data_IF_730730780113
#
_entry.id   IF_730730780113
#
_cell.length_a   1.000
_cell.length_b   1.000
_cell.length_c   1.000
_cell.angle_alpha   90.00
_cell.angle_beta   90.00
_cell.angle_gamma   90.00
#
_symmetry.space_group_name_H-M   'P 1'
#
loop_
_entity.id
_entity.type
_entity.pdbx_description
1 polymer ?
#
# COMPACT_ATOMS: atom_id res chain seq x y z
N UNK A 1 8.55 15.64 4.75
CA UNK A 1 10.01 14.37 4.41
C UNK A 1 9.72 14.54 2.61
N UNK A 2 8.80 14.47 1.90
CA UNK A 2 9.23 14.14 0.53
C UNK A 2 10.11 15.45 -0.38
N UNK A 3 9.32 16.39 0.52
CA UNK A 3 10.00 17.72 -0.59
C UNK A 3 11.32 18.23 0.24
N UNK A 4 11.64 18.01 1.03
CA UNK A 4 13.15 17.67 2.15
C UNK A 4 13.85 16.85 1.07
N UNK A 5 13.80 16.04 0.83
CA UNK A 5 14.52 14.42 0.11
C UNK A 5 14.78 14.08 -1.05
N UNK A 6 13.75 15.27 -2.09
CA UNK A 6 13.42 14.61 -3.62
C UNK A 6 13.82 15.84 -4.28
N UNK A 7 13.97 17.32 -3.60
CA UNK A 7 14.02 18.69 -4.52
C UNK A 7 15.59 18.85 -4.56
N UNK A 8 16.10 17.91 -5.17
CA UNK A 8 17.52 17.89 -5.74
C UNK A 8 17.54 18.02 -7.24
N UNK A 9 17.72 19.41 -7.86
CA UNK A 9 17.99 19.42 -9.26
C UNK A 9 19.73 19.09 -9.76
N UNK A 10 19.18 18.57 -11.13
CA UNK A 10 20.48 18.51 -11.99
C UNK A 10 20.08 19.51 -12.65
N UNK A 11 21.76 20.13 -12.96
CA UNK A 11 21.76 21.40 -13.71
C UNK A 11 22.84 20.96 -15.25
N UNK A 12 22.17 20.64 -16.25
CA UNK A 12 22.63 20.23 -17.44
C UNK A 12 24.49 21.57 -17.58
N UNK A 13 24.09 22.50 -17.35
CA UNK A 13 25.22 23.53 -17.59
C UNK A 13 26.60 23.70 -16.60
N UNK A 14 25.73 22.96 -15.86
CA UNK A 14 26.91 22.67 -14.42
C UNK A 14 27.03 21.66 -13.95
N UNK A 15 27.35 20.65 -14.87
CA UNK A 15 27.00 18.96 -14.51
C UNK A 15 27.67 18.28 -13.22
N UNK A 16 28.94 19.40 -13.17
CA UNK A 16 29.99 18.98 -11.60
C UNK A 16 29.90 19.66 -10.20
N UNK A 17 28.68 20.21 -10.46
CA UNK A 17 28.10 20.96 -9.41
C UNK A 17 27.64 19.79 -8.81
N UNK A 18 27.27 18.56 -9.07
CA UNK A 18 26.26 17.46 -8.26
C UNK A 18 24.73 17.82 -8.28
N UNK A 19 24.71 17.34 -7.79
CA UNK A 19 22.56 17.07 -6.98
C UNK A 19 22.68 18.42 -6.22
N UNK A 20 22.54 19.92 -6.55
CA UNK A 20 21.47 21.29 -5.87
C UNK A 20 20.02 21.18 -5.38
N UNK A 21 19.87 21.88 -3.79
CA UNK A 21 18.66 21.73 -3.51
C UNK A 21 17.74 22.63 -4.08
N UNK A 22 17.01 22.61 -4.69
CA UNK A 22 16.24 23.83 -5.46
C UNK A 22 14.42 23.56 -5.24
N UNK A 23 14.28 23.29 -3.83
CA UNK A 23 12.93 23.52 -3.17
C UNK A 23 12.00 24.09 -3.47
N UNK A 24 12.35 25.62 -3.43
CA UNK A 24 10.99 26.30 -4.29
C UNK A 24 10.54 26.10 -5.35
N UNK A 25 12.00 25.16 -6.28
CA UNK A 25 11.66 25.69 -7.78
C UNK A 25 10.66 24.24 -8.28
N UNK A 26 11.14 23.22 -7.00
CA UNK A 26 10.18 21.66 -6.90
C UNK A 26 9.14 22.13 -6.88
N UNK A 27 8.37 22.67 -5.31
CA UNK A 27 7.25 22.91 -5.41
C UNK A 27 6.64 23.77 -6.49
N UNK A 28 6.92 24.77 -6.78
CA UNK A 28 6.12 25.26 -8.33
C UNK A 28 6.05 24.77 -9.17
N UNK A 29 6.62 23.58 -9.73
CA UNK A 29 7.19 22.53 -10.72
C UNK A 29 5.80 21.66 -10.14
N UNK A 30 5.89 21.08 -9.58
CA UNK A 30 4.47 20.31 -8.70
C UNK A 30 3.19 20.80 -8.65
N UNK A 31 3.60 22.16 -8.22
CA UNK A 31 2.00 22.93 -7.99
C UNK A 31 1.10 23.32 -9.42
N UNK A 32 1.92 22.75 -10.76
CA UNK A 32 1.26 22.74 -12.31
C UNK A 32 1.02 21.36 -12.41
N UNK A 33 1.56 20.63 -11.77
CA UNK A 33 0.96 19.07 -12.52
C UNK A 33 -0.66 19.05 -12.38
N UNK A 34 -1.26 18.45 -13.47
CA UNK A 34 -2.54 17.81 -13.53
C UNK A 34 -2.39 15.75 -13.44
N UNK A 35 -1.41 15.45 -13.68
CA UNK A 35 -1.37 14.06 -14.07
C UNK A 35 0.04 13.75 -12.97
N UNK A 36 0.01 12.60 -12.38
CA UNK A 36 1.30 11.16 -12.05
C UNK A 36 1.50 10.52 -12.77
N UNK A 37 2.66 9.81 -13.08
CA UNK A 37 2.56 8.80 -13.63
C UNK A 37 4.07 7.72 -13.30
N UNK A 38 4.15 6.87 -13.74
CA UNK A 38 4.84 5.71 -13.21
C UNK A 38 4.75 4.67 -13.94
N UNK A 39 6.17 3.73 -14.52
CA UNK A 39 6.13 2.84 -15.24
C UNK A 39 6.13 1.38 -14.32
N UNK A 40 5.26 0.54 -14.66
CA UNK A 40 5.46 -0.44 -13.80
C UNK A 40 6.72 -1.61 -14.85
N UNK A 41 7.00 -2.32 -13.66
CA UNK A 41 8.53 -3.04 -13.69
C UNK A 41 8.05 -4.24 -14.44
N UNK A 42 7.19 -5.10 -13.68
CA UNK A 42 7.33 -6.35 -14.02
C UNK A 42 5.85 -6.90 -13.42
N UNK A 43 5.02 -7.81 -14.10
CA UNK A 43 4.14 -9.07 -13.01
C UNK A 43 4.45 -9.06 -11.55
N UNK A 44 5.53 -9.00 -11.52
CA UNK A 44 6.72 -10.10 -10.34
C UNK A 44 6.34 -8.93 -9.33
N UNK A 45 7.45 -7.73 -10.05
CA UNK A 45 7.64 -6.24 -9.12
C UNK A 45 6.23 -5.36 -9.33
N UNK A 46 5.32 -5.69 -8.99
CA UNK A 46 3.88 -4.65 -9.06
C UNK A 46 3.79 -4.19 -8.08
N UNK A 47 3.06 -2.57 -8.12
CA UNK A 47 2.76 -1.96 -6.97
C UNK A 47 2.08 -1.86 -5.57
N UNK A 48 2.28 -3.58 -5.29
CA UNK A 48 1.69 -3.84 -3.89
C UNK A 48 2.84 -4.69 -3.46
N UNK A 49 3.80 -5.03 -4.20
CA UNK A 49 5.00 -6.23 -3.88
C UNK A 49 6.19 -5.30 -3.43
N UNK A 50 6.27 -4.32 -3.72
CA UNK A 50 7.22 -3.24 -3.17
C UNK A 50 7.30 -1.85 -2.53
N UNK A 51 7.58 -1.32 -1.77
CA UNK A 51 6.82 -0.28 -1.27
C UNK A 51 8.06 1.32 -1.85
N UNK A 52 8.73 1.14 -2.95
CA UNK A 52 9.34 2.16 -3.63
C UNK A 52 8.60 2.76 -4.45
N UNK A 53 7.54 2.44 -4.90
CA UNK A 53 6.24 2.71 -5.79
C UNK A 53 5.69 4.11 -5.58
N UNK A 54 5.16 3.75 -3.98
CA UNK A 54 4.43 4.31 -3.11
C UNK A 54 5.34 5.77 -2.28
N UNK A 55 6.84 5.08 -2.10
CA UNK A 55 7.42 5.91 -1.52
C UNK A 55 7.73 7.45 -2.50
N UNK A 56 8.06 7.09 -3.57
CA UNK A 56 7.86 7.92 -4.80
C UNK A 56 6.56 8.79 -5.04
N UNK A 57 5.78 8.20 -5.08
CA UNK A 57 4.27 8.63 -5.49
C UNK A 57 3.84 10.14 -5.27
N UNK A 58 3.72 11.19 -6.03
CA UNK A 58 3.85 12.35 -5.36
C UNK A 58 2.34 12.93 -5.28
N UNK A 59 1.50 11.93 -5.67
CA UNK A 59 -0.30 12.52 -5.42
C UNK A 59 -1.11 13.19 -4.44
N UNK A 60 -0.76 12.77 -3.92
CA UNK A 60 -1.39 13.68 -2.63
C UNK A 60 -0.36 14.62 -2.46
N UNK A 61 1.12 14.77 -2.76
CA UNK A 61 1.78 15.86 -2.55
C UNK A 61 1.39 17.14 -3.07
N UNK A 62 0.70 17.00 -4.90
CA UNK A 62 0.80 17.63 -5.59
C UNK A 62 -1.04 18.35 -4.97
N UNK A 63 -2.00 17.29 -4.84
CA UNK A 63 -2.93 17.81 -4.40
C UNK A 63 -2.55 19.53 -3.59
N UNK A 64 -1.90 18.71 -2.47
CA UNK A 64 -1.47 19.94 -1.55
C UNK A 64 -0.63 20.91 -1.43
N UNK A 65 0.07 21.06 -3.11
CA UNK A 65 0.69 21.81 -3.25
C UNK A 65 -0.45 23.23 -4.38
N UNK A 66 -1.11 22.61 -4.96
CA UNK A 66 -1.95 23.30 -6.07
C UNK A 66 -2.95 24.46 -5.53
N UNK A 67 -3.22 25.29 -5.64
CA UNK A 67 -4.04 26.91 -5.28
C UNK A 67 -5.61 26.21 -4.84
N UNK A 68 -5.84 25.23 -5.95
CA UNK A 68 -7.17 24.64 -6.47
C UNK A 68 -7.67 23.68 -5.23
N UNK A 69 -6.69 22.79 -5.07
CA UNK A 69 -6.61 21.50 -4.05
C UNK A 69 -6.74 20.31 -4.84
N UNK A 70 -6.83 20.14 -6.41
CA UNK A 70 -7.38 19.40 -7.20
C UNK A 70 -6.37 18.07 -7.43
N UNK A 71 -7.01 16.96 -7.18
CA UNK A 71 -6.04 15.79 -7.01
C UNK A 71 -5.46 15.80 -8.33
N UNK A 72 -4.14 15.53 -8.74
CA UNK A 72 -3.76 15.04 -10.27
C UNK A 72 -4.22 13.53 -10.29
N UNK A 73 -4.67 13.31 -11.94
CA UNK A 73 -4.69 12.16 -12.57
C UNK A 73 -3.79 11.25 -12.48
N UNK A 74 -3.98 10.49 -11.72
CA UNK A 74 -2.69 9.30 -11.36
C UNK A 74 -2.68 8.38 -12.02
N UNK A 75 -1.91 7.64 -13.08
CA UNK A 75 -1.47 6.41 -14.08
C UNK A 75 -0.43 5.81 -14.39
N UNK A 76 -0.63 4.75 -14.26
CA UNK A 76 0.29 4.05 -14.41
C UNK A 76 0.48 2.78 -16.08
N UNK A 77 1.75 3.06 -16.57
CA UNK A 77 2.12 2.65 -17.81
C UNK A 77 2.49 0.84 -17.58
N UNK A 78 1.65 -0.40 -17.82
CA UNK A 78 2.61 -1.51 -17.84
C UNK A 78 2.55 -1.71 -19.53
N UNK A 79 3.74 -2.09 -19.38
CA UNK A 79 4.60 -2.63 -21.13
C UNK A 79 5.10 -4.31 -20.88
N UNK A 80 4.35 -4.55 -19.81
CA UNK A 80 4.50 -6.08 -19.67
C UNK A 80 4.32 -7.09 -20.50
N UNK A 81 3.95 -6.55 -21.39
CA UNK A 81 3.26 -7.37 -22.57
C UNK A 81 3.53 -6.73 -23.67
N UNK A 82 3.02 -7.59 -24.82
CA UNK A 82 3.46 -7.06 -25.99
C UNK A 82 1.84 -5.86 -26.54
N UNK A 83 0.92 -5.95 -25.56
CA UNK A 83 -0.30 -5.22 -25.56
C UNK A 83 -0.28 -4.07 -24.80
N UNK A 84 0.51 -2.62 -24.34
CA UNK A 84 1.08 -1.94 -23.74
C UNK A 84 -0.15 -1.25 -23.26
N UNK A 85 -0.57 -1.40 -22.10
CA UNK A 85 -1.69 -0.24 -21.52
C UNK A 85 -1.23 0.90 -20.54
N UNK A 86 -2.02 1.47 -20.67
CA UNK A 86 -2.16 2.71 -19.63
C UNK A 86 -3.27 3.12 -18.92
N UNK A 87 -3.53 2.22 -17.39
CA UNK A 87 -4.27 2.60 -16.66
C UNK A 87 -4.24 3.47 -16.08
N UNK A 88 -5.18 3.74 -15.39
CA UNK A 88 -5.27 4.65 -13.69
C UNK A 88 -4.28 3.77 -12.65
N UNK A 89 -3.83 4.64 -12.10
CA UNK A 89 -3.34 4.07 -10.05
C UNK A 89 -4.57 3.13 -9.90
N UNK A 90 -5.57 3.60 -9.56
CA UNK A 90 -6.72 2.87 -9.00
C UNK A 90 -7.06 1.59 -9.68
N UNK A 91 -6.86 1.80 -11.27
CA UNK A 91 -7.22 0.21 -11.78
C UNK A 91 -6.34 -0.75 -11.65
N UNK A 92 -4.69 -0.37 -11.32
CA UNK A 92 -3.78 -1.28 -11.34
C UNK A 92 -3.85 -1.69 -9.77
N UNK A 93 -4.11 -0.54 -8.78
CA UNK A 93 -4.28 -0.98 -7.58
C UNK A 93 -5.30 -2.44 -7.77
N UNK A 94 -6.49 -2.16 -7.86
CA UNK A 94 -7.80 -3.09 -8.28
C UNK A 94 -7.07 -4.63 -8.71
N UNK A 95 -6.60 -4.12 -9.64
CA UNK A 95 -5.58 -5.19 -10.39
C UNK A 95 -4.97 -6.03 -9.90
N UNK A 96 -4.11 -5.26 -9.23
CA UNK A 96 -3.09 -6.16 -7.86
C UNK A 96 -3.99 -6.95 -6.20
N UNK A 97 -5.16 -5.97 -6.56
CA UNK A 97 -6.00 -6.90 -5.05
C UNK A 97 -6.25 -7.54 -6.27
N UNK A 98 -6.86 -8.06 -6.86
CA UNK A 98 -7.95 -9.00 -7.69
C UNK A 98 -6.81 -10.45 -8.07
N UNK A 99 -5.66 -10.12 -8.36
CA UNK A 99 -4.39 -11.27 -8.60
C UNK A 99 -3.64 -11.50 -7.89
N UNK A 100 -3.24 -10.77 -6.65
CA UNK A 100 -2.85 -11.06 -5.68
C UNK A 100 -3.11 -11.47 -3.96
N UNK A 101 -3.47 -9.96 -3.46
CA UNK A 101 -4.07 -10.06 -2.00
C UNK A 101 -5.34 -11.24 -2.03
N UNK A 102 -6.37 -11.04 -2.90
CA UNK A 102 -7.73 -11.73 -3.05
C UNK A 102 -7.91 -12.73 -3.85
N UNK A 103 -7.10 -12.64 -4.41
CA UNK A 103 -6.73 -14.23 -5.10
C UNK A 103 -6.32 -15.61 -4.36
N UNK A 104 -7.67 -16.52 -4.65
CA UNK A 104 -7.11 -17.70 -3.42
C UNK A 104 -6.15 -18.54 -4.14
N UNK A 105 -5.80 -17.97 -5.36
CA UNK A 105 -4.57 -19.03 -5.83
C UNK A 105 -3.48 -18.55 -5.69
N UNK A 106 -2.92 -17.11 -5.01
CA UNK A 106 -1.89 -16.56 -4.52
C UNK A 106 -1.84 -16.80 -2.97
N UNK A 107 -2.67 -16.23 -2.78
CA UNK A 107 -2.77 -16.48 -0.56
C UNK A 107 -2.34 -17.76 -0.51
N UNK A 108 -3.08 -18.91 -1.33
CA UNK A 108 -3.22 -20.43 -0.59
C UNK A 108 -1.75 -20.60 -1.38
N UNK A 109 -1.12 -20.44 -2.08
CA UNK A 109 0.62 -20.64 -2.87
C UNK A 109 1.47 -20.16 -1.62
N UNK A 110 1.10 -18.93 -1.17
CA UNK A 110 1.70 -18.49 -0.14
C UNK A 110 1.59 -18.91 1.38
N UNK A 111 0.22 -19.21 1.51
CA UNK A 111 0.51 -20.48 2.94
C UNK A 111 0.84 -21.24 2.79
N UNK A 112 1.04 -21.95 1.77
CA UNK A 112 1.84 -23.39 1.88
C UNK A 112 3.15 -23.71 2.12
N UNK A 113 3.70 -22.42 1.93
CA UNK A 113 5.10 -22.09 2.58
C UNK A 113 4.97 -21.92 3.85
N UNK A 114 3.99 -21.65 4.57
CA UNK A 114 3.86 -21.87 6.02
C UNK A 114 4.39 -20.20 5.99
N UNK A 115 5.39 -20.24 7.18
CA UNK A 115 5.52 -19.01 8.01
C UNK A 115 5.76 -18.05 7.21
N UNK A 116 6.87 -17.87 5.67
CA UNK A 116 7.03 -17.07 5.26
C UNK A 116 5.84 -16.78 4.62
N UNK A 117 5.18 -17.24 4.01
CA UNK A 117 3.85 -17.25 3.28
C UNK A 117 3.17 -16.30 4.17
N UNK A 118 2.61 -15.98 5.59
CA UNK A 118 2.05 -15.03 6.35
C UNK A 118 2.87 -14.05 5.99
N UNK A 119 4.02 -13.64 5.80
CA UNK A 119 4.59 -12.47 5.88
C UNK A 119 4.60 -11.61 4.47
N UNK A 120 4.52 -12.22 3.58
CA UNK A 120 3.88 -11.99 2.42
C UNK A 120 2.98 -11.78 2.14
N UNK A 121 1.86 -11.99 2.81
CA UNK A 121 0.44 -11.56 2.77
C UNK A 121 0.55 -9.91 3.78
N UNK A 122 1.21 -10.25 4.73
CA UNK A 122 0.97 -8.73 5.62
C UNK A 122 1.71 -8.19 4.51
N UNK A 123 2.88 -7.78 4.53
CA UNK A 123 3.35 -7.22 3.42
C UNK A 123 3.04 -6.34 2.42
N UNK A 124 2.05 -7.07 2.04
CA UNK A 124 1.30 -6.64 0.68
C UNK A 124 -0.03 -5.59 1.03
N UNK A 125 -0.44 -6.32 2.57
CA UNK A 125 -1.37 -5.45 3.35
C UNK A 125 -1.04 -4.29 3.51
N UNK A 126 0.39 -4.01 4.42
CA UNK A 126 1.07 -3.08 4.34
C UNK A 126 1.56 -1.95 3.29
N UNK A 127 1.61 -2.53 2.01
CA UNK A 127 2.24 -1.96 0.75
C UNK A 127 0.79 -0.95 0.26
N UNK A 128 -0.26 -1.91 0.22
CA UNK A 128 -1.96 -1.22 -0.24
C UNK A 128 -2.30 -0.14 0.98
N UNK A 129 -1.82 -0.14 2.10
CA UNK A 129 -1.80 1.01 2.89
C UNK A 129 -0.97 2.73 2.62
N UNK A 130 0.41 1.99 2.44
CA UNK A 130 1.04 3.32 1.60
C UNK A 130 0.77 4.10 0.08
N UNK A 131 -0.47 2.64 -0.47
CA UNK A 131 -1.26 3.88 -1.41
C UNK A 131 -1.93 4.78 -0.91
N UNK A 132 -3.17 4.10 0.42
CA UNK A 132 -3.98 5.13 0.81
C UNK A 132 -3.48 6.61 1.71
N UNK A 133 -2.04 5.88 1.76
CA UNK A 133 -1.38 7.49 2.26
C UNK A 133 -1.15 8.33 1.08
N UNK A 134 -0.73 7.98 0.19
CA UNK A 134 0.28 8.81 -0.80
C UNK A 134 -0.43 9.55 -2.02
N UNK A 135 -1.83 8.17 -2.22
CA UNK A 135 -2.75 9.03 -3.62
C UNK A 135 -4.15 8.87 -3.32
N UNK A 136 -4.26 8.03 -1.99
CA UNK A 136 -6.13 7.98 -1.65
C UNK A 136 -6.69 6.99 -2.54
N UNK A 137 -5.70 5.83 -3.40
CA UNK A 137 -6.46 5.43 -4.83
C UNK A 137 -6.83 4.16 -4.24
N UNK A 138 -6.79 3.48 -3.43
CA UNK A 138 -7.66 2.55 -2.74
C UNK A 138 -8.93 2.59 -2.33
N UNK A 139 -9.48 1.23 -3.09
CA UNK A 139 -10.82 1.54 -2.59
C UNK A 139 -11.18 0.74 -1.71
N UNK A 140 -12.20 1.46 -0.71
CA UNK A 140 -13.15 0.43 0.57
C UNK A 140 -13.16 -0.33 0.85
N UNK A 141 -13.33 -1.60 -0.81
CA UNK A 141 -13.88 -2.72 -0.63
C UNK A 141 -12.33 -3.59 -0.73
N UNK A 142 -11.55 -2.85 -0.77
CA UNK A 142 -9.95 -3.75 -0.86
C UNK A 142 -9.88 -3.82 0.20
N UNK A 143 -10.13 -3.36 1.14
CA UNK A 143 -9.84 -3.72 2.84
C UNK A 143 -11.47 -4.47 3.34
N UNK A 144 -12.50 -4.35 3.03
CA UNK A 144 -13.60 -4.96 3.79
C UNK A 144 -12.98 -6.30 2.51
N UNK A 145 -12.69 -6.86 1.93
CA UNK A 145 -12.84 -8.19 1.20
C UNK A 145 -11.55 -9.01 1.71
N UNK A 146 -10.63 -8.26 2.02
CA UNK A 146 -9.46 -8.37 3.12
C UNK A 146 -9.97 -8.75 4.13
N UNK A 147 -10.56 -8.47 5.22
CA UNK A 147 -10.81 -8.43 6.65
C UNK A 147 -11.87 -9.44 6.34
N UNK A 148 -12.75 -10.11 5.07
CA UNK A 148 -14.11 -10.94 5.27
C UNK A 148 -12.75 -12.47 4.81
N UNK A 149 -12.01 -12.44 4.43
CA UNK A 149 -11.05 -13.35 3.40
C UNK A 149 -10.20 -13.91 4.82
N UNK A 150 -9.54 -12.81 5.56
CA UNK A 150 -8.47 -13.43 6.49
C UNK A 150 -8.89 -13.24 8.03
N UNK A 151 -10.01 -12.49 8.23
CA UNK A 151 -10.35 -12.24 9.76
C UNK A 151 -11.79 -12.81 9.73
N UNK A 152 -12.85 -12.76 9.03
CA UNK A 152 -14.03 -13.38 9.33
C UNK A 152 -14.20 -14.49 8.73
N UNK A 153 -13.19 -15.44 8.14
CA UNK A 153 -13.17 -17.01 8.24
C UNK A 153 -12.31 -16.92 9.03
N UNK A 154 -12.97 -17.81 9.80
CA UNK A 154 -12.58 -18.78 11.46
C UNK A 154 -11.75 -19.77 11.10
N UNK A 155 -11.36 -20.25 9.93
CA UNK A 155 -10.50 -21.45 9.42
C UNK A 155 -9.69 -20.39 8.99
N UNK A 156 -9.28 -19.66 8.05
CA UNK A 156 -8.03 -19.00 7.80
C UNK A 156 -7.41 -18.04 8.92
N UNK A 157 -8.31 -17.22 9.85
CA UNK A 157 -7.89 -16.46 10.94
C UNK A 157 -7.43 -17.53 11.91
N UNK A 158 -7.30 -18.84 12.56
CA UNK A 158 -7.13 -19.54 13.03
C UNK A 158 -5.35 -20.32 12.41
N UNK A 159 -5.79 -20.88 10.57
CA UNK A 159 -4.26 -20.76 9.89
C UNK A 159 -3.16 -19.76 10.18
N UNK A 160 -3.75 -18.57 10.09
CA UNK A 160 -2.73 -17.32 9.74
C UNK A 160 -2.23 -17.04 11.01
N UNK A 161 -2.97 -17.01 12.44
CA UNK A 161 -2.83 -16.93 13.67
C UNK A 161 -1.26 -17.93 14.29
N UNK A 162 -1.57 -19.30 13.54
CA UNK A 162 -0.94 -20.52 14.48
C UNK A 162 0.42 -20.07 13.34
N UNK A 163 0.24 -19.64 12.16
CA UNK A 163 1.29 -20.05 11.09
C UNK A 163 2.09 -18.90 11.94
N UNK A 164 1.87 -18.01 11.42
CA UNK A 164 2.47 -16.36 12.00
C UNK A 164 2.05 -15.61 13.11
N UNK A 165 2.22 -15.55 14.13
CA UNK A 165 1.48 -15.06 15.05
C UNK A 165 2.56 -13.43 15.11
N UNK A 166 3.40 -13.71 14.45
CA UNK A 166 4.45 -12.04 14.33
C UNK A 166 3.71 -11.14 13.34
N UNK A 167 3.70 -11.92 12.46
CA UNK A 167 2.74 -11.39 11.05
C UNK A 167 1.45 -10.86 11.10
N UNK A 168 0.78 -11.99 12.09
CA UNK A 168 -0.94 -11.99 11.82
C UNK A 168 -0.77 -10.44 12.92
N UNK A 169 -0.21 -10.60 13.91
CA UNK A 169 -0.52 -9.26 14.83
C UNK A 169 -0.16 -8.34 13.92
N UNK A 170 0.74 -8.00 13.09
CA UNK A 170 1.01 -7.04 12.13
C UNK A 170 -0.45 -6.94 11.18
N UNK A 171 -0.90 -7.77 11.06
CA UNK A 171 -1.74 -7.28 9.92
C UNK A 171 -2.97 -6.88 10.72
N UNK A 172 -3.34 -7.34 12.02
CA UNK A 172 -4.00 -6.64 12.82
C UNK A 172 -4.03 -5.21 12.85
N UNK A 173 -2.75 -4.70 13.24
CA UNK A 173 -2.47 -3.41 13.19
C UNK A 173 -2.59 -2.43 12.16
N UNK A 174 -2.19 -3.56 10.51
CA UNK A 174 -2.79 -2.60 9.72
C UNK A 174 -4.28 -1.94 9.55
N UNK A 175 -5.37 -3.48 9.74
CA UNK A 175 -6.15 -2.94 9.88
C UNK A 175 -6.84 -1.72 10.58
N UNK A 176 -6.16 -1.90 11.91
CA UNK A 176 -6.78 -0.93 12.88
C UNK A 176 -6.51 0.24 12.66
N UNK A 177 -4.81 0.39 11.87
CA UNK A 177 -4.21 1.56 11.53
C UNK A 177 -5.04 2.45 10.63
N UNK A 178 -5.37 1.57 9.25
CA UNK A 178 -6.20 2.12 8.16
C UNK A 178 -7.13 2.64 8.19
N UNK A 179 -8.31 1.49 9.48
CA UNK A 179 -9.25 2.50 10.09
C UNK A 179 -9.29 3.32 10.46
N UNK A 180 -8.36 3.63 11.52
CA UNK A 180 -7.85 5.04 12.44
C UNK A 180 -7.35 6.21 11.74
N UNK A 181 -6.69 6.14 10.24
CA UNK A 181 -6.17 7.15 9.60
C UNK A 181 -7.42 7.46 8.64
N UNK A 182 -8.65 6.69 8.74
CA UNK A 182 -10.16 7.22 7.50
C UNK A 182 -9.82 6.59 6.23
N UNK A 183 -8.55 5.64 6.31
CA UNK A 183 -8.64 5.03 4.88
C UNK A 183 -9.66 3.54 4.53
N UNK A 184 -10.38 3.49 5.41
CA UNK A 184 -11.28 1.84 5.73
C UNK A 184 -12.51 2.37 6.60
N UNK A 185 -13.45 2.43 5.62
CA UNK A 185 -14.77 2.37 6.77
C UNK A 185 -15.43 1.29 6.77
N UNK A 186 -15.66 0.60 8.14
CA UNK A 186 -16.50 -0.91 8.27
C UNK A 186 -17.62 -0.66 9.55
N UNK A 187 -17.55 -1.62 9.77
CA UNK A 187 -18.43 -1.70 11.15
C UNK A 187 -18.21 -1.73 12.02
N UNK A 188 -18.69 -1.10 13.51
CA UNK A 188 -18.00 -0.96 14.98
C UNK A 188 -18.34 -2.83 15.32
N UNK A 189 -18.85 -3.73 14.89
CA UNK A 189 -18.08 -5.01 15.59
C UNK A 189 -16.52 -5.74 14.57
N UNK A 190 -16.39 -5.49 13.32
CA UNK A 190 -15.47 -5.66 12.58
C UNK A 190 -14.27 -5.08 13.26
N UNK A 191 -14.51 -3.69 13.46
CA UNK A 191 -13.21 -3.04 14.74
C UNK A 191 -13.05 -3.89 16.30
N UNK A 192 -14.52 -4.30 16.75
CA UNK A 192 -14.30 -5.04 18.00
C UNK A 192 -13.31 -6.14 17.82
N UNK A 193 -13.55 -6.91 16.72
CA UNK A 193 -13.42 -8.22 16.57
C UNK A 193 -11.52 -8.27 16.06
N UNK A 194 -11.41 -7.05 15.52
CA UNK A 194 -9.91 -6.79 15.12
C UNK A 194 -8.95 -6.46 16.37
N UNK A 195 -9.97 -5.75 17.48
CA UNK A 195 -9.64 -5.61 18.80
C UNK A 195 -8.78 -6.65 19.98
N UNK A 196 -10.12 -7.26 19.84
CA UNK A 196 -10.05 -8.72 20.65
C UNK A 196 -8.77 -9.63 20.12
N UNK A 197 -8.89 -9.96 18.80
CA UNK A 197 -7.93 -10.66 18.35
C UNK A 197 -6.72 -9.99 18.66
N UNK A 198 -6.12 -8.74 18.18
CA UNK A 198 -4.91 -8.18 18.60
C UNK A 198 -4.21 -8.23 20.08
N UNK A 199 -5.34 -8.39 21.34
CA UNK A 199 -5.12 -8.87 22.30
C UNK A 199 -4.90 -10.41 22.64
N UNK A 200 -5.78 -11.19 22.00
CA UNK A 200 -5.38 -12.54 22.24
C UNK A 200 -3.63 -12.85 21.32
N UNK A 201 -3.43 -12.21 19.94
CA UNK A 201 -2.17 -12.68 19.75
C UNK A 201 -1.28 -12.04 20.28
N UNK A 202 -1.30 -11.05 20.99
CA UNK A 202 -0.33 -10.61 21.87
C UNK A 202 -0.07 -11.37 23.02
N UNK A 203 -1.01 -11.84 23.80
CA UNK A 203 -1.03 -12.71 25.04
C UNK A 203 -0.41 -14.23 24.53
N UNK A 204 -0.79 -14.51 23.67
CA UNK A 204 -0.11 -15.82 22.93
C UNK A 204 1.52 -15.18 22.07
N UNK A 205 1.97 -14.31 21.89
CA UNK A 205 3.53 -13.85 21.52
C UNK A 205 4.32 -13.65 23.06
N UNK A 206 3.96 -12.72 23.61
CA UNK A 206 4.22 -12.51 25.35
C UNK A 206 4.33 -13.69 26.27
N UNK A 207 3.75 -14.77 25.85
CA UNK A 207 3.30 -16.20 26.93
C UNK A 207 3.02 -15.87 27.88
N UNK A 208 1.75 -15.07 28.03
CA UNK A 208 0.75 -14.99 29.32
C UNK A 208 -0.64 -15.91 28.75
N UNK A 209 -0.47 -17.23 29.60
CA UNK A 209 -1.54 -17.69 29.79
C UNK A 209 -2.58 -17.48 30.83
N UNK A 210 -3.58 -17.44 30.36
CA UNK A 210 -4.61 -17.00 31.50
C UNK A 210 -5.38 -18.50 32.11
#
# INVERSE_FOLDING_TARGET
MYLSRKSFAFDCDAPGVGMTEKRKVFEMALSTAEATFQNLDSSEISLTDVSHYFDSDPTNLVQNLRKDGKKPNAYIADTTTANAQVRTLSETVRLDARTKLLNPKWYEGMLSTGYEGVRKIEKRLTNTVGWSATSGQVDNWVYEEANTTFIQDEEMLNRLMNTNPNSFRKMLQTFLETNGRGYWETSAENIEKLRQLYSEVEDKIEGIDR
#
